data_IF_644036022357
#
_entry.id   IF_644036022357
#
_cell.length_a   1.000
_cell.length_b   1.000
_cell.length_c   1.000
_cell.angle_alpha   90.00
_cell.angle_beta   90.00
_cell.angle_gamma   90.00
#
_symmetry.space_group_name_H-M   'P 1'
#
loop_
_entity.id
_entity.type
_entity.pdbx_description
1 polymer ?
#
# COMPACT_ATOMS: atom_id res chain seq x y z
N UNK A 1 16.71 4.49 -4.43
CA UNK A 1 17.10 4.63 -3.12
C UNK A 1 16.84 5.95 -2.75
N UNK A 2 17.49 6.73 -3.26
CA UNK A 2 17.95 8.26 -2.88
C UNK A 2 16.51 9.39 -2.55
N UNK A 3 15.10 9.06 -3.58
CA UNK A 3 14.22 9.70 -3.01
C UNK A 3 13.84 9.62 -2.15
N UNK A 4 13.97 8.88 -1.06
CA UNK A 4 13.94 8.64 0.32
C UNK A 4 14.93 8.61 1.38
N UNK A 5 15.44 9.46 0.68
CA UNK A 5 16.70 10.20 1.30
C UNK A 5 16.69 11.73 1.83
N UNK A 6 17.41 12.80 1.62
CA UNK A 6 17.63 13.85 2.08
C UNK A 6 17.00 14.73 1.08
N UNK A 7 16.26 16.16 1.32
CA UNK A 7 15.25 17.05 0.62
C UNK A 7 16.66 17.43 -0.90
N UNK A 8 17.52 17.71 -0.80
CA UNK A 8 18.08 17.80 -1.91
C UNK A 8 18.65 16.46 -3.06
N UNK A 9 18.15 15.30 -2.32
CA UNK A 9 18.50 14.24 -3.38
C UNK A 9 16.99 13.78 -4.07
N UNK A 10 15.79 14.51 -3.34
CA UNK A 10 14.38 14.12 -3.63
C UNK A 10 14.34 14.49 -5.34
N UNK A 11 14.70 15.65 -5.81
CA UNK A 11 14.58 16.37 -6.78
C UNK A 11 15.62 15.57 -7.80
N UNK A 12 16.51 15.46 -7.70
CA UNK A 12 17.32 14.84 -8.31
C UNK A 12 17.37 12.79 -8.68
N UNK A 13 16.19 12.45 -7.91
CA UNK A 13 16.04 11.08 -8.15
C UNK A 13 14.91 11.01 -8.76
N UNK A 14 13.98 12.04 -8.59
CA UNK A 14 13.03 11.90 -9.41
C UNK A 14 12.93 12.67 -11.23
N UNK A 15 14.02 13.50 -11.35
CA UNK A 15 14.60 13.12 -12.50
C UNK A 15 15.85 12.27 -13.35
N UNK A 16 16.36 11.44 -11.90
CA UNK A 16 16.77 10.36 -12.68
C UNK A 16 15.97 9.41 -12.89
N UNK A 17 14.64 9.13 -12.31
CA UNK A 17 13.24 8.07 -12.89
C UNK A 17 13.55 8.29 -14.00
N UNK A 18 13.54 9.46 -14.98
CA UNK A 18 13.41 9.06 -16.33
C UNK A 18 14.10 8.42 -17.15
N UNK A 19 15.60 8.88 -16.75
CA UNK A 19 16.53 7.83 -17.40
C UNK A 19 16.26 6.65 -17.19
N UNK A 20 16.23 6.06 -15.76
CA UNK A 20 15.88 4.51 -15.47
C UNK A 20 14.93 4.08 -16.08
N UNK A 21 13.39 4.77 -16.76
CA UNK A 21 12.33 4.31 -17.41
C UNK A 21 12.85 4.16 -18.84
N UNK A 22 13.40 5.06 -19.54
CA UNK A 22 14.17 4.88 -20.56
C UNK A 22 14.94 3.76 -20.90
N UNK A 23 15.94 3.18 -19.93
CA UNK A 23 16.87 2.51 -20.30
C UNK A 23 15.64 0.37 -19.59
N UNK A 24 15.22 0.97 -19.15
CA UNK A 24 14.44 -0.09 -18.89
C UNK A 24 12.92 -0.73 -20.25
N UNK A 25 12.96 0.28 -20.68
CA UNK A 25 12.42 0.53 -22.19
C UNK A 25 13.16 -0.33 -23.21
N UNK A 26 14.68 0.12 -23.40
CA UNK A 26 15.76 0.02 -24.03
C UNK A 26 16.09 -1.64 -23.85
N UNK A 27 16.11 -1.97 -22.69
CA UNK A 27 16.10 -3.31 -22.09
C UNK A 27 14.77 -4.14 -22.15
N UNK A 28 13.82 -4.03 -22.88
CA UNK A 28 12.58 -4.52 -23.57
C UNK A 28 11.46 -4.58 -22.38
N UNK A 29 11.09 -3.75 -21.11
CA UNK A 29 9.66 -3.88 -20.42
C UNK A 29 8.67 -4.70 -21.36
N UNK A 30 8.40 -3.96 -22.18
CA UNK A 30 7.38 -3.88 -23.30
C UNK A 30 7.26 -5.11 -24.40
N UNK A 31 8.52 -6.14 -24.07
CA UNK A 31 9.23 -7.08 -25.26
C UNK A 31 8.85 -8.09 -24.50
N UNK A 32 8.01 -9.16 -24.81
CA UNK A 32 8.20 -10.41 -24.66
C UNK A 32 9.22 -10.82 -24.43
N UNK A 33 9.70 -11.83 -23.94
CA UNK A 33 10.92 -13.03 -23.76
C UNK A 33 10.70 -13.58 -24.95
N UNK A 34 11.77 -13.58 -25.85
CA UNK A 34 12.15 -14.59 -27.35
C UNK A 34 12.62 -16.01 -26.78
N UNK A 35 11.06 -16.71 -26.54
CA UNK A 35 10.91 -18.35 -26.34
C UNK A 35 11.88 -19.00 -27.19
N UNK A 36 12.83 -19.97 -27.34
CA UNK A 36 13.13 -21.28 -27.53
C UNK A 36 12.34 -22.05 -26.76
N UNK A 37 11.39 -22.72 -28.10
CA UNK A 37 10.34 -24.05 -26.34
C UNK A 37 11.18 -24.41 -25.63
N UNK A 38 12.15 -24.86 -25.36
CA UNK A 38 12.94 -25.59 -24.76
C UNK A 38 14.55 -24.46 -24.18
N UNK A 39 14.65 -22.80 -23.42
CA UNK A 39 15.93 -22.83 -23.37
C UNK A 39 17.00 -23.41 -22.22
N UNK A 40 18.10 -23.26 -22.69
CA UNK A 40 18.82 -23.59 -21.52
C UNK A 40 18.75 -22.71 -20.58
N UNK A 41 19.36 -23.81 -18.80
CA UNK A 41 19.42 -23.13 -18.12
C UNK A 41 19.87 -21.52 -17.81
N UNK A 42 21.05 -21.13 -18.85
CA UNK A 42 21.63 -20.44 -18.71
C UNK A 42 21.11 -19.07 -19.12
N UNK A 43 20.42 -19.30 -20.27
CA UNK A 43 19.19 -18.58 -21.44
C UNK A 43 17.99 -18.38 -20.09
N UNK A 44 17.55 -19.07 -19.74
CA UNK A 44 16.27 -19.15 -18.49
C UNK A 44 17.21 -18.32 -17.36
N UNK A 45 17.55 -18.08 -17.08
CA UNK A 45 18.67 -17.19 -15.72
C UNK A 45 18.69 -15.31 -16.00
N UNK A 46 19.14 -15.79 -17.65
CA UNK A 46 19.08 -14.12 -18.01
C UNK A 46 17.85 -13.71 -18.56
N UNK A 47 17.05 -14.31 -18.72
CA UNK A 47 15.84 -13.99 -19.03
C UNK A 47 15.00 -13.98 -17.75
N UNK A 48 14.80 -14.45 -16.69
CA UNK A 48 14.64 -14.13 -14.74
C UNK A 48 15.42 -12.93 -14.37
N UNK A 49 16.49 -12.73 -14.62
CA UNK A 49 17.14 -11.27 -14.00
C UNK A 49 16.39 -10.53 -14.55
N UNK A 50 17.20 -10.65 -16.03
CA UNK A 50 16.10 -9.31 -16.63
C UNK A 50 14.69 -9.16 -16.12
N UNK A 51 13.88 -10.02 -16.29
CA UNK A 51 12.14 -9.77 -15.92
C UNK A 51 12.11 -9.14 -14.63
N UNK A 52 12.83 -9.64 -13.53
CA UNK A 52 12.68 -9.28 -11.94
C UNK A 52 13.39 -7.96 -12.11
N UNK A 53 14.54 -7.00 -12.59
CA UNK A 53 14.81 -6.06 -12.94
C UNK A 53 14.21 -5.00 -13.20
N UNK A 54 13.46 -5.20 -14.70
CA UNK A 54 12.47 -4.06 -14.88
C UNK A 54 11.04 -4.26 -13.97
N UNK A 55 10.84 -5.28 -13.20
CA UNK A 55 10.08 -5.52 -12.29
C UNK A 55 10.34 -5.05 -11.41
N UNK A 56 11.05 -4.90 -10.63
CA UNK A 56 11.69 -3.95 -9.47
C UNK A 56 11.70 -2.43 -9.87
N UNK A 57 12.11 -1.95 -10.99
CA UNK A 57 12.26 -0.70 -11.87
C UNK A 57 10.51 0.07 -11.38
N UNK A 58 9.63 -0.88 -12.67
CA UNK A 58 8.25 -1.03 -12.09
C UNK A 58 7.76 -0.40 -10.77
N UNK A 59 7.98 -1.57 -9.84
CA UNK A 59 7.58 -1.11 -8.26
C UNK A 59 8.11 -0.39 -7.53
N UNK A 60 9.85 -0.01 -7.86
CA UNK A 60 9.95 1.41 -7.26
C UNK A 60 9.36 2.80 -8.09
N UNK A 61 8.83 2.32 -8.97
CA UNK A 61 8.25 3.96 -10.12
C UNK A 61 6.82 3.97 -9.27
N UNK A 62 6.03 2.96 -9.49
CA UNK A 62 4.71 2.98 -8.30
C UNK A 62 5.04 3.18 -6.96
N UNK A 63 5.72 2.52 -6.01
CA UNK A 63 6.60 2.94 -4.93
C UNK A 63 6.33 4.75 -5.08
N UNK A 64 6.51 5.59 -5.48
CA UNK A 64 7.18 7.29 -5.82
C UNK A 64 6.18 7.62 -5.99
N UNK A 65 5.53 7.33 -7.10
CA UNK A 65 3.64 7.77 -6.95
C UNK A 65 2.83 7.46 -5.76
N UNK A 66 3.09 6.36 -5.28
CA UNK A 66 2.43 6.37 -4.12
C UNK A 66 2.61 7.26 -3.11
N UNK A 67 4.19 7.63 -2.61
CA UNK A 67 4.94 8.45 -1.55
C UNK A 67 4.60 9.74 -2.18
N UNK A 68 5.03 10.33 -3.44
CA UNK A 68 4.99 11.89 -3.79
C UNK A 68 3.92 12.43 -4.78
N UNK A 69 2.81 11.68 -4.85
CA UNK A 69 1.93 12.04 -5.93
C UNK A 69 2.60 12.05 -6.92
N UNK A 70 3.69 11.49 -8.06
CA UNK A 70 3.90 11.68 -9.05
C UNK A 70 3.47 10.67 -10.22
N UNK A 71 3.27 11.22 -11.38
CA UNK A 71 2.82 9.73 -12.29
C UNK A 71 3.92 9.34 -12.60
N UNK A 72 3.45 7.60 -12.34
CA UNK A 72 4.60 6.64 -12.35
C UNK A 72 5.00 6.53 -13.62
N UNK A 73 6.54 6.29 -13.57
CA UNK A 73 7.01 6.55 -15.10
C UNK A 73 7.18 5.51 -15.89
N UNK A 74 6.03 4.20 -15.28
CA UNK A 74 6.34 2.88 -16.18
C UNK A 74 4.55 2.69 -15.70
N UNK A 75 4.35 2.24 -17.63
CA UNK A 75 2.67 1.86 -16.84
C UNK A 75 2.07 0.46 -17.51
N UNK A 76 0.85 0.18 -16.55
CA UNK A 76 0.66 -1.29 -16.66
C UNK A 76 0.60 -1.89 -17.84
N UNK A 77 0.43 -0.98 -19.05
CA UNK A 77 0.44 -1.42 -20.68
C UNK A 77 1.74 -1.49 -20.99
N UNK A 78 2.83 -1.20 -20.57
CA UNK A 78 3.86 -2.00 -21.28
C UNK A 78 4.47 -2.73 -20.05
N UNK A 79 3.99 -3.70 -18.94
CA UNK A 79 4.36 -4.28 -18.66
C UNK A 79 4.09 -5.77 -19.08
N UNK A 80 4.80 -6.73 -19.87
CA UNK A 80 4.51 -7.63 -20.27
C UNK A 80 5.20 -9.10 -19.92
N UNK A 81 6.18 -9.14 -18.75
CA UNK A 81 6.86 -10.29 -18.72
C UNK A 81 6.27 -11.33 -17.53
N UNK A 82 5.98 -12.03 -17.53
CA UNK A 82 5.75 -13.30 -16.43
C UNK A 82 7.01 -13.74 -15.84
N UNK A 83 6.91 -14.04 -14.49
CA UNK A 83 7.74 -14.89 -13.51
C UNK A 83 7.72 -16.32 -13.03
N UNK A 84 8.73 -16.79 -13.59
CA UNK A 84 9.04 -18.57 -12.99
C UNK A 84 10.05 -18.40 -11.86
N UNK A 85 9.30 -19.09 -10.46
CA UNK A 85 10.14 -19.55 -9.37
C UNK A 85 11.50 -19.26 -8.90
N UNK A 86 11.18 -19.37 -7.72
CA UNK A 86 12.87 -19.04 -7.15
C UNK A 86 14.07 -20.59 -7.42
N UNK A 87 14.43 -21.33 -8.29
CA UNK A 87 14.86 -22.79 -8.58
C UNK A 87 16.56 -21.55 -8.16
N UNK A 88 17.11 -23.02 -7.23
CA UNK A 88 18.33 -22.93 -7.11
C UNK A 88 19.81 -23.40 -8.10
N UNK A 89 19.64 -24.30 -8.65
CA UNK A 89 20.29 -24.44 -9.47
C UNK A 89 20.06 -24.94 -10.81
N UNK A 90 20.34 -25.66 -11.64
CA UNK A 90 19.77 -26.52 -12.99
C UNK A 90 19.53 -27.62 -12.43
N UNK A 91 19.41 -28.51 -11.74
CA UNK A 91 19.41 -29.33 -11.39
C UNK A 91 17.36 -29.39 -10.75
N UNK A 92 17.21 -28.64 -9.99
CA UNK A 92 15.62 -28.38 -9.25
C UNK A 92 15.20 -27.67 -10.47
N UNK A 93 15.75 -26.81 -11.34
CA UNK A 93 15.10 -26.31 -12.31
C UNK A 93 14.76 -27.17 -13.66
N UNK A 94 15.09 -28.42 -13.77
CA UNK A 94 15.12 -29.25 -14.64
C UNK A 94 14.24 -30.56 -14.35
N UNK A 95 14.04 -30.44 -12.82
CA UNK A 95 12.95 -31.37 -12.41
C UNK A 95 11.73 -30.62 -12.13
N UNK A 96 12.09 -29.22 -11.44
CA UNK A 96 10.84 -28.20 -12.03
C UNK A 96 9.99 -28.58 -13.50
N UNK A 97 10.57 -27.86 -14.41
CA UNK A 97 10.08 -28.04 -15.70
C UNK A 97 9.64 -29.15 -16.00
N UNK A 98 9.77 -30.67 -14.99
CA UNK A 98 9.28 -31.98 -15.95
C UNK A 98 7.48 -32.33 -15.01
N UNK A 99 7.79 -31.41 -13.91
CA UNK A 99 6.35 -31.30 -13.66
C UNK A 99 5.43 -30.42 -13.45
N UNK A 100 6.42 -28.96 -14.17
CA UNK A 100 5.09 -27.92 -13.95
C UNK A 100 5.31 -27.28 -15.56
N UNK A 101 4.24 -27.25 -15.94
CA UNK A 101 4.08 -26.10 -17.30
C UNK A 101 4.28 -24.59 -16.59
N UNK A 102 5.03 -23.77 -17.15
CA UNK A 102 5.25 -22.33 -17.34
C UNK A 102 3.68 -21.87 -17.20
N UNK A 103 3.10 -20.69 -16.20
CA UNK A 103 2.41 -19.61 -16.45
C UNK A 103 2.40 -19.15 -17.74
N UNK A 104 1.99 -19.40 -18.76
CA UNK A 104 1.74 -18.80 -20.05
C UNK A 104 1.01 -16.85 -20.29
N UNK A 105 0.42 -16.88 -18.94
CA UNK A 105 -0.05 -15.48 -18.87
C UNK A 105 0.72 -14.38 -18.33
N UNK A 106 0.64 -13.38 -19.05
CA UNK A 106 1.61 -12.23 -19.27
C UNK A 106 0.98 -11.26 -18.26
N UNK A 107 1.41 -10.40 -17.21
CA UNK A 107 1.13 -9.66 -16.10
C UNK A 107 -0.03 -8.81 -16.27
N UNK A 108 -0.51 -8.04 -18.10
CA UNK A 108 -1.63 -7.78 -17.96
C UNK A 108 -2.87 -8.70 -18.00
N UNK A 109 -2.96 -9.65 -18.47
CA UNK A 109 -3.62 -10.82 -18.66
C UNK A 109 -3.84 -11.00 -17.25
N UNK A 110 -3.42 -11.03 -16.28
CA UNK A 110 -3.35 -11.78 -15.11
C UNK A 110 -4.11 -9.87 -14.21
N UNK A 111 -3.86 -8.84 -14.36
CA UNK A 111 -3.90 -7.90 -14.00
C UNK A 111 -5.56 -8.18 -14.23
N UNK A 112 -5.83 -8.02 -15.47
CA UNK A 112 -7.24 -7.82 -16.05
C UNK A 112 -8.05 -8.84 -15.50
N UNK A 113 -7.92 -10.00 -14.84
CA UNK A 113 -8.21 -11.29 -14.34
C UNK A 113 -8.79 -10.28 -12.98
N UNK A 114 -7.56 -10.05 -12.28
CA UNK A 114 -8.12 -9.31 -10.84
C UNK A 114 -9.31 -8.03 -11.40
N UNK A 115 -9.09 -7.34 -12.32
CA UNK A 115 -9.98 -6.56 -12.41
C UNK A 115 -11.56 -6.77 -12.94
N UNK A 116 -11.77 -8.03 -13.48
CA UNK A 116 -12.66 -8.78 -13.25
C UNK A 116 -13.41 -9.14 -12.18
N UNK A 117 -12.65 -9.38 -10.80
CA UNK A 117 -12.71 -10.00 -9.45
C UNK A 117 -12.42 -11.44 -9.74
N UNK A 118 -11.19 -12.08 -10.60
CA UNK A 118 -11.17 -13.59 -10.74
C UNK A 118 -9.86 -13.58 -9.94
N UNK A 119 -9.89 -14.37 -8.80
CA UNK A 119 -8.70 -15.35 -8.51
C UNK A 119 -7.74 -15.67 -9.09
N UNK A 120 -6.66 -15.32 -9.16
CA UNK A 120 -5.41 -15.62 -9.91
C UNK A 120 -4.76 -16.94 -9.71
N UNK A 121 -4.98 -17.50 -8.58
CA UNK A 121 -3.93 -18.64 -7.83
C UNK A 121 -4.88 -19.40 -8.44
N UNK A 122 -6.65 -20.30 -8.62
CA UNK A 122 -7.15 -21.33 -9.27
C UNK A 122 -6.55 -21.75 -10.45
N UNK A 123 -6.36 -21.60 -11.43
CA UNK A 123 -5.97 -21.84 -12.70
C UNK A 123 -3.83 -22.29 -12.54
N UNK A 124 -3.30 -21.55 -12.27
CA UNK A 124 -2.05 -21.28 -12.19
C UNK A 124 -1.31 -21.32 -10.97
N UNK A 125 -0.30 -21.52 -10.37
CA UNK A 125 0.30 -21.59 -9.28
C UNK A 125 0.73 -19.81 -9.24
N UNK A 126 0.82 -19.17 -8.81
CA UNK A 126 1.61 -17.31 -8.94
C UNK A 126 2.49 -17.43 -7.63
N UNK A 127 3.71 -16.72 -7.85
CA UNK A 127 4.61 -16.27 -7.14
C UNK A 127 4.46 -15.19 -6.00
N UNK A 128 5.06 -15.02 -4.48
CA UNK A 128 4.68 -14.18 -3.62
C UNK A 128 4.89 -12.76 -4.90
N UNK A 129 6.15 -12.64 -5.39
CA UNK A 129 6.80 -11.42 -6.02
C UNK A 129 5.55 -10.79 -7.04
N UNK A 130 5.49 -11.84 -7.68
CA UNK A 130 4.15 -11.40 -9.15
C UNK A 130 2.96 -10.98 -8.44
N UNK A 131 2.82 -11.79 -7.32
CA UNK A 131 1.73 -10.83 -7.10
C UNK A 131 1.76 -9.58 -5.75
N UNK A 132 2.98 -9.38 -5.39
CA UNK A 132 3.40 -8.32 -5.15
C UNK A 132 3.52 -7.14 -6.27
N UNK A 133 3.95 -7.70 -7.30
CA UNK A 133 3.99 -7.09 -8.63
C UNK A 133 2.47 -6.30 -8.88
N UNK A 134 1.64 -7.09 -8.93
CA UNK A 134 0.17 -6.40 -9.20
C UNK A 134 -0.75 -6.11 -8.47
N UNK A 135 -0.31 -5.91 -7.12
CA UNK A 135 -0.87 -5.07 -6.41
C UNK A 135 -0.55 -3.64 -6.83
N UNK A 136 0.70 -3.13 -7.57
CA UNK A 136 1.09 -2.11 -7.93
C UNK A 136 0.49 -1.88 -9.48
N UNK A 137 -0.30 -2.83 -9.76
CA UNK A 137 -1.24 -2.27 -11.14
C UNK A 137 -2.44 -1.91 -10.85
N UNK A 138 -2.97 -2.58 -9.36
CA UNK A 138 -4.22 -2.13 -9.21
C UNK A 138 -4.29 -0.69 -8.55
N UNK A 139 -3.30 0.11 -7.71
CA UNK A 139 -2.71 0.85 -7.48
C UNK A 139 -2.53 2.45 -8.42
N UNK A 140 -2.28 1.54 -9.45
CA UNK A 140 -2.16 2.71 -10.61
C UNK A 140 -3.21 2.98 -11.20
N UNK A 141 -4.77 1.87 -11.39
CA UNK A 141 -5.44 2.46 -12.08
C UNK A 141 -6.08 3.35 -10.79
N UNK A 142 -5.76 2.83 -9.73
CA UNK A 142 -6.84 3.83 -8.48
C UNK A 142 -5.97 5.22 -8.93
N UNK A 143 -5.01 5.31 -8.45
CA UNK A 143 -4.15 6.93 -9.11
C UNK A 143 -4.65 7.69 -10.37
N UNK A 144 -4.74 6.87 -11.61
CA UNK A 144 -5.07 7.27 -12.70
C UNK A 144 -6.61 7.88 -12.61
N UNK A 145 -7.67 6.87 -12.07
CA UNK A 145 -9.16 7.53 -11.45
C UNK A 145 -8.90 8.41 -10.71
N UNK A 146 -8.32 8.55 -9.80
CA UNK A 146 -8.55 9.85 -8.91
C UNK A 146 -7.71 11.03 -9.27
N UNK A 147 -6.59 10.77 -10.13
CA UNK A 147 -6.08 12.26 -11.03
C UNK A 147 -7.10 12.74 -12.07
N UNK A 148 -8.07 11.78 -12.68
CA UNK A 148 -8.78 12.07 -13.63
C UNK A 148 -10.53 12.75 -12.82
N UNK A 149 -10.71 11.57 -11.82
CA UNK A 149 -12.23 12.49 -11.14
C UNK A 149 -11.99 13.74 -10.88
N UNK A 150 -10.96 14.12 -10.38
CA UNK A 150 -10.86 16.07 -9.54
C UNK A 150 -11.14 16.74 -11.12
N UNK A 151 -11.01 16.56 -12.04
CA UNK A 151 -11.60 17.55 -13.36
C UNK A 151 -12.77 17.30 -13.52
N UNK A 152 -13.98 16.41 -12.73
CA UNK A 152 -15.19 16.27 -13.35
C UNK A 152 -15.87 16.70 -12.06
N UNK A 153 -15.77 15.89 -11.16
CA UNK A 153 -16.59 16.46 -9.85
C UNK A 153 -15.27 17.29 -8.60
N UNK A 154 -16.11 17.95 -8.62
CA UNK A 154 -15.33 19.27 -7.62
C UNK A 154 -15.18 18.73 -5.94
N UNK A 155 -15.93 17.71 -5.95
CA UNK A 155 -15.52 16.93 -4.33
C UNK A 155 -14.12 15.54 -5.13
N UNK A 156 -13.77 15.63 -6.45
CA UNK A 156 -13.25 14.21 -6.38
C UNK A 156 -13.60 13.10 -6.47
N UNK A 157 -14.86 12.83 -6.11
CA UNK A 157 -15.33 11.25 -5.61
C UNK A 157 -15.35 10.68 -7.03
N UNK A 158 -14.79 9.08 -6.64
CA UNK A 158 -14.72 8.25 -7.67
C UNK A 158 -15.78 7.58 -8.20
N UNK A 159 -16.55 6.83 -8.99
CA UNK A 159 -17.61 6.50 -9.48
C UNK A 159 -17.73 5.57 -8.88
N UNK A 160 -18.84 4.95 -8.49
CA UNK A 160 -19.55 3.91 -7.54
C UNK A 160 -19.14 2.80 -8.51
N UNK A 161 -19.46 2.58 -9.82
CA UNK A 161 -18.87 1.23 -9.87
C UNK A 161 -17.75 0.98 -10.60
N UNK A 162 -16.68 1.93 -10.51
CA UNK A 162 -15.31 1.87 -10.15
C UNK A 162 -14.75 1.22 -8.99
N UNK A 163 -15.41 2.28 -7.77
CA UNK A 163 -14.53 1.31 -6.51
C UNK A 163 -15.58 0.12 -6.44
N UNK A 164 -16.36 -0.43 -7.06
CA UNK A 164 -17.10 -2.12 -6.90
C UNK A 164 -15.85 -3.12 -7.61
N UNK A 165 -15.71 -2.32 -9.06
CA UNK A 165 -14.96 -3.11 -9.92
C UNK A 165 -13.14 -3.19 -8.80
N UNK A 166 -12.26 -2.29 -8.29
CA UNK A 166 -12.03 -2.32 -7.52
C UNK A 166 -11.69 -3.20 -6.23
N UNK A 167 -12.76 -2.88 -5.63
CA UNK A 167 -13.23 -3.83 -4.47
C UNK A 167 -12.47 -5.09 -4.87
N UNK A 168 -13.90 -5.62 -5.55
CA UNK A 168 -14.00 -6.92 -5.81
C UNK A 168 -12.17 -7.31 -6.54
N UNK A 169 -11.40 -6.95 -6.95
CA UNK A 169 -10.16 -6.87 -7.49
C UNK A 169 -9.24 -6.59 -6.11
N UNK A 170 -9.16 -6.13 -4.88
CA UNK A 170 -8.34 -6.26 -4.04
C UNK A 170 -8.62 -7.47 -3.08
N UNK A 171 -9.92 -8.02 -3.79
CA UNK A 171 -10.47 -9.08 -2.61
C UNK A 171 -10.08 -10.37 -3.23
N UNK A 172 -10.23 -10.39 -4.60
CA UNK A 172 -9.37 -11.35 -5.80
C UNK A 172 -8.23 -11.24 -5.31
N UNK A 173 -7.07 -10.41 -5.43
CA UNK A 173 -6.08 -10.04 -4.94
C UNK A 173 -5.54 -11.22 -3.47
N UNK A 174 -6.11 -10.30 -2.70
CA UNK A 174 -6.30 -10.68 -0.87
C UNK A 174 -6.05 -11.91 -1.37
N UNK A 175 -7.29 -13.06 -1.78
CA UNK A 175 -7.48 -14.10 -1.74
C UNK A 175 -6.07 -15.21 -2.27
N UNK A 176 -5.76 -14.66 -3.02
CA UNK A 176 -4.62 -15.10 -4.34
C UNK A 176 -3.09 -14.88 -3.15
N UNK A 177 -2.86 -13.65 -2.67
CA UNK A 177 -2.10 -14.06 -1.95
C UNK A 177 -1.75 -14.81 -0.56
N UNK A 178 -3.32 -15.05 0.40
CA UNK A 178 -3.24 -16.04 1.21
C UNK A 178 -2.90 -17.54 0.68
N UNK A 179 -3.69 -17.75 -0.51
CA UNK A 179 -3.37 -19.05 -1.64
C UNK A 179 -1.92 -19.35 -1.80
N UNK A 180 -1.00 -18.55 -1.70
CA UNK A 180 0.06 -18.58 -2.34
C UNK A 180 1.16 -19.16 -1.10
N UNK A 181 2.17 -20.02 -1.07
CA UNK A 181 3.04 -20.78 -0.88
C UNK A 181 3.89 -19.76 0.04
N UNK A 182 4.28 -19.08 -0.81
CA UNK A 182 5.47 -18.09 -0.26
C UNK A 182 5.22 -17.12 0.64
N UNK A 183 3.60 -17.06 0.42
CA UNK A 183 2.86 -15.90 1.80
C UNK A 183 3.29 -15.99 3.18
N UNK A 184 3.54 -14.88 3.87
CA UNK A 184 4.03 -15.38 5.21
C UNK A 184 3.96 -13.78 5.83
N UNK A 185 3.41 -13.80 6.94
CA UNK A 185 3.19 -12.44 7.68
C UNK A 185 3.94 -12.27 9.19
N UNK A 186 5.19 -13.93 9.29
CA UNK A 186 6.00 -14.17 10.30
C UNK A 186 6.88 -13.39 10.12
N UNK A 187 6.75 -12.17 11.11
CA UNK A 187 8.18 -11.07 11.25
C UNK A 187 9.35 -11.43 11.30
N UNK A 188 9.84 -13.14 11.69
CA UNK A 188 10.97 -13.92 12.22
C UNK A 188 11.03 -14.01 10.91
N UNK A 189 10.25 -14.67 10.16
CA UNK A 189 10.51 -15.35 8.72
C UNK A 189 11.28 -15.05 7.62
N UNK A 190 12.46 -14.78 6.88
CA UNK A 190 13.19 -14.46 6.32
C UNK A 190 12.50 -13.72 4.50
N UNK A 191 11.07 -14.55 4.42
CA UNK A 191 10.12 -14.39 3.51
C UNK A 191 9.03 -13.11 3.91
N UNK A 192 9.11 -12.71 5.24
CA UNK A 192 8.49 -11.37 6.35
C UNK A 192 8.25 -10.37 5.45
N UNK A 193 9.55 -10.28 5.06
CA UNK A 193 9.48 -8.62 5.04
C UNK A 193 8.60 -8.20 3.47
N UNK A 194 8.37 -9.17 2.38
CA UNK A 194 7.65 -8.99 1.21
C UNK A 194 6.13 -8.96 1.60
N UNK A 195 5.55 -10.17 2.86
CA UNK A 195 4.35 -10.27 3.28
C UNK A 195 3.92 -8.95 4.19
N UNK A 196 5.34 -8.06 4.88
CA UNK A 196 4.60 -6.86 5.50
C UNK A 196 4.29 -5.56 4.34
N UNK A 197 4.77 -5.85 3.62
CA UNK A 197 4.78 -4.99 1.93
C UNK A 197 3.74 -4.97 1.74
N UNK A 198 3.42 -5.91 1.10
CA UNK A 198 2.01 -6.25 0.29
C UNK A 198 0.83 -6.05 1.09
N UNK A 199 0.52 -6.52 2.67
CA UNK A 199 -0.24 -6.26 3.36
C UNK A 199 -0.35 -4.80 3.52
N UNK A 200 0.94 -3.89 3.35
CA UNK A 200 0.82 -2.23 3.70
C UNK A 200 0.37 -1.84 2.48
N UNK A 201 0.88 -2.52 1.21
CA UNK A 201 0.06 -1.59 -0.04
C UNK A 201 -1.39 -2.25 0.14
N UNK A 202 -1.70 -3.20 0.13
CA UNK A 202 -3.50 -3.66 0.01
C UNK A 202 -4.10 -2.85 1.01
N UNK A 203 -3.75 -2.62 2.35
CA UNK A 203 -4.62 -1.89 3.04
C UNK A 203 -4.19 0.11 2.43
N UNK A 204 -3.77 -0.02 2.11
CA UNK A 204 -3.24 1.42 1.50
C UNK A 204 -3.86 1.61 0.48
N UNK A 205 -4.47 0.61 -0.46
CA UNK A 205 -5.07 0.91 -1.62
C UNK A 205 -6.53 1.25 -1.71
N UNK A 206 -6.99 0.05 -0.49
CA UNK A 206 -8.36 0.50 0.17
C UNK A 206 -8.79 2.02 0.61
N UNK A 207 -7.61 2.37 1.30
CA UNK A 207 -7.47 3.85 1.80
C UNK A 207 -7.58 5.03 0.65
N UNK A 208 -6.98 4.91 -0.34
CA UNK A 208 -7.22 5.74 -1.51
C UNK A 208 -7.81 5.72 -2.35
N UNK A 209 -8.40 3.93 -2.35
CA UNK A 209 -10.17 4.26 -3.32
C UNK A 209 -10.67 4.83 -2.53
N UNK A 210 -11.20 5.05 -0.95
CA UNK A 210 -12.08 5.62 -0.27
C UNK A 210 -11.98 6.82 0.33
N UNK A 211 -10.90 7.34 0.08
CA UNK A 211 -10.13 8.55 0.55
C UNK A 211 -9.00 9.61 -0.72
N UNK A 212 -8.86 10.62 -0.57
CA UNK A 212 -7.93 11.13 -2.09
C UNK A 212 -7.20 11.81 -0.79
N UNK A 213 -5.97 11.01 -0.49
CA UNK A 213 -5.19 11.63 0.19
C UNK A 213 -4.04 12.28 -0.66
N UNK A 214 -4.25 12.20 -2.04
CA UNK A 214 -3.92 12.94 -3.16
C UNK A 214 -1.67 13.63 -2.49
N UNK A 215 -1.83 14.75 -3.12
CA UNK A 215 -0.44 15.64 -3.51
C UNK A 215 -0.48 15.99 -1.44
N UNK A 216 -1.07 16.10 -1.07
CA UNK A 216 -1.55 16.81 0.65
C UNK A 216 -0.26 16.51 1.47
N UNK A 217 0.14 15.33 1.39
CA UNK A 217 0.93 14.63 2.26
C UNK A 217 2.40 15.26 2.13
N UNK A 218 2.19 16.14 0.89
CA UNK A 218 3.87 16.78 1.10
C UNK A 218 4.96 16.21 1.48
N UNK A 219 4.95 14.91 1.29
CA UNK A 219 6.24 14.75 1.80
C UNK A 219 7.89 15.18 1.03
N UNK A 220 7.87 15.37 -0.04
CA UNK A 220 8.88 15.73 -0.73
C UNK A 220 9.26 16.87 0.24
N UNK A 221 8.97 17.56 0.40
CA UNK A 221 8.83 18.68 1.04
C UNK A 221 10.05 19.03 1.63
N UNK A 222 9.73 17.67 2.84
CA UNK A 222 11.03 17.30 4.25
C UNK A 222 10.79 18.62 5.36
N UNK A 223 9.48 19.01 5.26
CA UNK A 223 9.11 19.87 6.45
C UNK A 223 7.60 19.26 7.28
N UNK A 224 8.41 19.21 8.05
CA UNK A 224 7.56 18.25 9.54
C UNK A 224 5.57 19.41 9.60
N UNK A 225 6.49 20.56 9.65
CA UNK A 225 5.12 21.69 9.44
C UNK A 225 4.60 21.62 8.46
N UNK A 226 4.41 21.91 7.46
CA UNK A 226 4.22 21.93 6.09
C UNK A 226 3.05 20.19 5.94
N UNK A 227 3.62 19.71 6.37
CA UNK A 227 3.12 18.01 6.38
C UNK A 227 2.68 17.77 7.25
N UNK A 228 2.31 18.55 8.54
CA UNK A 228 1.47 18.11 9.95
C UNK A 228 0.32 19.41 9.19
N UNK A 229 0.46 20.51 9.17
CA UNK A 229 -0.39 21.67 8.32
C UNK A 229 -1.28 20.72 7.36
N UNK A 230 -1.22 20.35 5.86
CA UNK A 230 -1.64 19.80 5.08
C UNK A 230 -2.47 19.00 5.22
N UNK A 231 -1.66 17.86 6.63
CA UNK A 231 -2.86 16.82 6.98
C UNK A 231 -4.02 17.16 7.71
N UNK A 232 -3.90 18.51 8.72
CA UNK A 232 -4.91 18.99 9.50
C UNK A 232 -5.88 20.19 8.74
N UNK A 233 -5.57 20.23 7.53
CA UNK A 233 -6.38 21.65 6.64
C UNK A 233 -7.04 21.32 6.05
N UNK A 234 -8.27 19.75 6.74
CA UNK A 234 -9.29 19.14 6.22
C UNK A 234 -9.89 18.77 4.98
N UNK A 235 -8.29 19.25 3.85
CA UNK A 235 -8.48 18.84 2.54
C UNK A 235 -8.00 17.24 1.81
N UNK A 236 -8.35 16.46 3.02
CA UNK A 236 -8.93 15.13 2.80
C UNK A 236 -10.52 15.10 2.34
N UNK A 237 -10.84 15.20 1.06
CA UNK A 237 -12.28 14.69 1.03
C UNK A 237 -12.21 13.41 1.35
N UNK A 238 -12.50 13.06 2.51
CA UNK A 238 -13.05 11.46 2.72
C UNK A 238 -14.50 11.39 2.42
N UNK A 239 -15.03 10.55 1.45
CA UNK A 239 -16.27 10.30 0.36
C UNK A 239 -17.30 10.33 1.62
N UNK A 240 -18.65 10.38 0.57
CA UNK A 240 -20.18 9.83 1.67
C UNK A 240 -19.79 8.42 2.22
N UNK A 241 -20.22 8.36 3.70
CA UNK A 241 -20.35 7.44 4.35
C UNK A 241 -21.18 5.83 3.28
N UNK A 242 -20.21 5.11 3.47
CA UNK A 242 -20.43 3.71 2.96
C UNK A 242 -20.16 3.03 3.01
N UNK A 243 -20.19 1.48 3.00
CA UNK A 243 -19.68 0.28 3.40
C UNK A 243 -18.39 0.00 3.19
N UNK A 244 -18.06 0.88 2.14
CA UNK A 244 -16.58 0.66 0.91
C UNK A 244 -15.52 1.68 2.18
N UNK A 245 -16.09 3.30 2.90
CA UNK A 245 -15.49 3.57 3.86
C UNK A 245 -15.21 3.42 4.52
N UNK A 246 -16.53 2.47 5.39
CA UNK A 246 -15.81 1.77 6.71
C UNK A 246 -14.97 0.55 6.30
N UNK A 247 -14.53 -0.48 5.37
CA UNK A 247 -13.53 -1.38 4.90
C UNK A 247 -12.45 -0.50 5.27
N UNK A 248 -12.06 0.57 4.38
CA UNK A 248 -10.95 1.46 4.25
C UNK A 248 -10.43 1.82 5.95
N UNK A 249 -11.15 2.30 7.07
CA UNK A 249 -11.16 2.43 8.38
C UNK A 249 -10.97 1.08 8.92
N UNK A 250 -11.13 0.02 8.65
CA UNK A 250 -10.96 -1.29 9.15
C UNK A 250 -9.60 -1.67 8.65
N UNK A 251 -8.95 -1.23 7.52
CA UNK A 251 -7.52 -1.68 6.85
C UNK A 251 -6.90 0.09 7.80
N UNK A 252 -7.10 0.92 8.14
CA UNK A 252 -6.25 1.68 9.05
C UNK A 252 -6.27 0.80 10.25
N UNK A 253 -7.03 0.31 11.21
CA UNK A 253 -6.98 -0.06 12.32
C UNK A 253 -6.02 -1.88 12.17
N UNK A 254 -6.44 -2.84 11.47
CA UNK A 254 -5.05 -3.38 11.25
C UNK A 254 -3.73 -2.94 10.86
N UNK A 255 -3.90 -1.46 10.53
CA UNK A 255 -2.14 -1.12 10.21
C UNK A 255 -2.08 -0.78 11.61
N UNK A 256 -2.33 -0.34 12.50
CA UNK A 256 -2.18 0.11 14.50
C UNK A 256 -2.18 -1.63 14.71
N UNK A 257 -2.93 -2.37 14.20
CA UNK A 257 -2.92 -3.81 14.99
C UNK A 257 -1.37 -4.56 14.60
N UNK A 258 -0.39 -3.93 14.29
CA UNK A 258 0.65 -5.05 13.67
C UNK A 258 1.24 -6.50 14.52
N UNK A 259 1.36 -7.41 14.61
CA UNK A 259 1.09 -8.70 14.85
C UNK A 259 0.82 -9.38 16.15
N UNK A 260 1.53 -8.38 17.37
CA UNK A 260 1.71 -8.90 19.16
C UNK A 260 0.94 -7.91 19.99
N UNK A 261 -0.32 -7.16 19.44
CA UNK A 261 -1.42 -6.86 19.87
C UNK A 261 -2.54 -6.94 19.62
N UNK A 262 -2.76 -8.00 18.48
CA UNK A 262 -4.53 -7.94 17.85
C UNK A 262 -4.86 -9.53 18.86
N UNK A 263 -4.82 -10.11 20.06
CA UNK A 263 -5.50 -11.16 20.28
C UNK A 263 -6.68 -11.45 21.19
N UNK A 264 -7.23 -10.07 21.31
CA UNK A 264 -8.69 -10.15 21.99
C UNK A 264 -9.69 -8.87 21.37
N UNK A 265 -10.60 -8.99 20.92
CA UNK A 265 -12.09 -8.50 20.83
C UNK A 265 -13.15 -8.91 21.39
N UNK A 266 -13.31 -8.66 22.10
CA UNK A 266 -15.47 -9.10 22.59
C UNK A 266 -15.98 -8.04 22.85
N UNK A 267 -17.05 -7.41 22.36
CA UNK A 267 -18.11 -7.12 22.95
C UNK A 267 -18.75 -5.35 23.41
N UNK A 268 -19.27 -4.76 22.26
CA UNK A 268 -20.29 -3.97 22.56
C UNK A 268 -20.21 -2.35 22.47
N UNK A 269 -21.28 -2.01 21.51
CA UNK A 269 -21.93 -0.43 21.48
C UNK A 269 -22.08 0.22 22.44
N UNK A 270 -22.55 1.87 22.14
CA UNK A 270 -23.48 2.62 21.80
C UNK A 270 -23.40 4.34 21.29
N UNK A 271 -24.52 4.38 20.76
CA UNK A 271 -25.09 5.55 19.73
C UNK A 271 -24.25 6.91 19.51
N UNK A 272 -24.75 7.35 18.17
CA UNK A 272 -24.15 8.68 17.14
C UNK A 272 -23.16 8.68 16.45
N UNK A 273 -23.01 7.27 16.47
CA UNK A 273 -22.38 6.99 15.22
C UNK A 273 -22.70 5.58 14.75
N UNK A 274 -22.56 5.10 13.06
CA UNK A 274 -23.22 4.20 13.04
C UNK A 274 -22.28 3.15 13.71
N UNK A 275 -22.76 1.89 13.63
CA UNK A 275 -22.58 0.56 14.71
C UNK A 275 -21.46 0.42 14.46
N UNK A 276 -21.35 -0.02 12.78
CA UNK A 276 -19.56 -0.23 12.37
C UNK A 276 -18.85 0.45 12.64
N UNK A 277 -18.85 2.02 12.19
CA UNK A 277 -18.23 2.94 12.74
C UNK A 277 -17.87 3.49 14.40
N UNK A 278 -18.93 3.11 15.37
CA UNK A 278 -18.44 2.41 16.56
C UNK A 278 -17.81 1.45 16.76
N UNK A 279 -17.78 0.32 16.12
CA UNK A 279 -17.25 -0.85 16.62
C UNK A 279 -15.12 -0.76 16.01
N UNK A 280 -15.03 0.25 15.15
CA UNK A 280 -14.08 0.51 14.49
C UNK A 280 -13.30 1.48 15.25
N UNK A 281 -14.20 2.16 16.09
CA UNK A 281 -13.32 3.24 17.59
C UNK A 281 -12.87 2.10 18.50
N UNK A 282 -14.28 1.63 18.54
CA UNK A 282 -13.80 0.35 19.91
C UNK A 282 -12.71 -0.35 19.78
N UNK A 283 -12.49 -0.90 18.50
CA UNK A 283 -11.49 -1.38 18.19
C UNK A 283 -9.94 -0.88 18.27
N UNK A 284 -9.82 0.20 18.16
CA UNK A 284 -8.98 1.59 18.29
C UNK A 284 -8.77 1.29 20.00
N UNK A 285 -9.68 1.80 20.21
CA UNK A 285 -9.49 2.05 21.65
C UNK A 285 -8.82 0.55 22.59
N UNK A 286 -9.50 -0.43 22.61
CA UNK A 286 -8.95 -1.67 22.57
C UNK A 286 -7.29 -1.93 22.77
N UNK A 287 -6.97 -1.26 21.19
CA UNK A 287 -5.46 -1.89 20.79
C UNK A 287 -4.54 -0.54 21.69
N UNK A 288 -5.29 0.39 22.30
CA UNK A 288 -4.04 0.88 22.78
C UNK A 288 -4.08 0.88 24.68
N UNK A 289 -5.23 0.62 25.16
CA UNK A 289 -5.57 0.12 26.53
C UNK A 289 -4.91 -1.41 27.05
N UNK A 290 -5.00 -2.58 25.55
CA UNK A 290 -4.20 -3.33 26.21
C UNK A 290 -2.53 -3.62 25.87
N UNK A 291 -2.03 -2.41 24.81
CA UNK A 291 -0.51 -2.06 25.01
C UNK A 291 -0.03 -1.07 25.90
N UNK A 292 -1.34 -0.57 26.98
CA UNK A 292 -0.21 -0.10 28.05
C UNK A 292 -0.07 1.42 27.74
N UNK A 293 -0.46 1.69 26.35
CA UNK A 293 0.41 2.76 25.76
C UNK A 293 -0.17 4.50 26.26
N UNK A 294 -1.38 4.64 26.74
CA UNK A 294 -1.67 5.08 27.50
C UNK A 294 -3.01 5.59 28.77
N UNK A 295 -2.90 6.13 29.51
CA UNK A 295 -3.57 6.12 30.48
C UNK A 295 -5.36 7.32 29.72
N UNK A 296 -5.85 6.42 29.38
CA UNK A 296 -6.78 6.97 28.15
C UNK A 296 -8.10 6.27 29.50
N UNK A 297 -8.42 7.64 30.42
CA UNK A 297 -9.33 7.51 31.20
C UNK A 297 -10.66 7.28 30.15
N UNK A 298 -11.98 6.58 31.37
CA UNK A 298 -13.58 6.70 30.42
C UNK A 298 -13.71 6.97 29.39
N UNK A 299 -13.85 6.21 28.66
CA UNK A 299 -13.61 5.96 26.83
C UNK A 299 -15.45 6.17 26.82
N UNK A 300 -15.89 7.34 26.08
CA UNK A 300 -17.24 7.61 25.62
C UNK A 300 -17.07 7.73 24.46
N UNK A 301 -17.61 7.06 23.65
CA UNK A 301 -17.12 6.56 22.20
C UNK A 301 -18.42 7.75 21.32
N UNK A 302 -19.32 8.44 22.44
CA UNK A 302 -20.31 10.15 22.05
C UNK A 302 -19.88 10.84 22.02
N UNK A 303 -18.20 10.99 22.75
CA UNK A 303 -17.56 12.47 22.76
C UNK A 303 -16.57 12.75 22.11
N UNK A 304 -16.93 13.82 21.31
CA UNK A 304 -16.15 14.67 20.22
C UNK A 304 -14.71 14.69 20.58
N UNK A 305 -14.89 15.50 21.98
CA UNK A 305 -13.38 15.22 22.71
C UNK A 305 -12.49 13.99 23.03
N UNK A 306 -12.96 13.13 23.52
CA UNK A 306 -12.88 11.47 23.79
C UNK A 306 -12.37 11.26 22.11
N UNK A 307 -13.09 11.48 20.92
CA UNK A 307 -12.49 10.96 19.81
C UNK A 307 -11.17 11.66 19.00
N UNK A 308 -10.99 13.01 19.80
CA UNK A 308 -10.45 13.43 19.02
C UNK A 308 -8.75 13.41 20.48
N UNK A 309 -8.98 13.33 21.23
CA UNK A 309 -7.48 12.93 22.05
C UNK A 309 -7.20 11.52 21.61
N UNK A 310 -8.33 10.34 21.05
CA UNK A 310 -7.34 9.08 20.77
C UNK A 310 -6.86 9.20 19.58
N UNK A 311 -7.21 10.29 18.57
CA UNK A 311 -6.69 10.39 17.19
C UNK A 311 -5.23 11.27 17.87
N UNK A 312 -5.08 11.88 18.97
CA UNK A 312 -4.02 12.58 19.62
C UNK A 312 -3.08 11.43 19.50
N UNK A 313 -3.58 10.63 20.85
CA UNK A 313 -2.73 9.38 20.90
C UNK A 313 -2.13 8.44 19.92
N UNK A 314 -3.24 8.39 18.99
CA UNK A 314 -2.83 7.12 17.80
C UNK A 314 -1.83 8.47 16.81
N UNK A 315 -1.66 9.56 16.59
CA UNK A 315 -0.62 9.80 16.09
C UNK A 315 0.69 10.34 16.64
N UNK A 316 0.61 9.91 18.29
CA UNK A 316 1.65 10.17 19.03
C UNK A 316 2.49 8.69 18.72
N UNK A 317 1.77 8.07 19.12
CA UNK A 317 2.21 6.35 18.79
C UNK A 317 2.52 6.03 17.49
N UNK A 318 2.28 6.28 16.53
CA UNK A 318 3.22 6.76 15.22
C UNK A 318 4.17 7.72 14.86
N UNK A 319 4.22 8.39 15.24
CA UNK A 319 5.75 9.53 15.95
C UNK A 319 6.42 8.20 16.58
N UNK A 320 6.54 7.84 17.63
CA UNK A 320 7.37 7.56 18.31
C UNK A 320 7.72 6.21 17.49
N UNK A 321 6.50 5.30 17.17
CA UNK A 321 7.28 4.12 16.32
C UNK A 321 8.27 4.59 15.23
N UNK A 322 7.77 5.85 14.15
CA UNK A 322 8.43 6.51 13.55
C UNK A 322 10.23 7.45 13.63
N UNK A 323 10.03 7.55 15.07
CA UNK A 323 11.38 8.06 15.83
C UNK A 323 12.51 7.05 16.11
N UNK A 324 12.34 5.57 16.07
CA UNK A 324 13.68 4.46 16.24
C UNK A 324 14.18 4.39 15.08
N UNK A 325 15.29 3.69 14.66
CA UNK A 325 17.05 3.84 14.18
C UNK A 325 16.22 3.75 12.31
N UNK A 326 15.89 4.49 11.73
CA UNK A 326 15.09 4.51 10.08
C UNK A 326 16.74 5.05 9.37
N UNK A 327 16.82 4.00 8.66
CA UNK A 327 17.43 4.19 7.41
C UNK A 327 17.07 5.54 6.72
N UNK A 328 16.25 6.18 6.37
CA UNK A 328 15.56 7.40 5.72
C UNK A 328 14.99 8.53 6.46
N UNK A 329 15.86 9.46 6.13
CA UNK A 329 15.01 10.71 6.52
C UNK A 329 13.82 10.90 6.47
N UNK A 330 12.80 10.68 5.54
CA UNK A 330 11.67 10.85 5.06
C UNK A 330 10.87 9.80 6.68
N UNK A 331 11.38 9.00 6.76
CA UNK A 331 10.76 8.16 8.35
C UNK A 331 10.68 9.37 9.58
N UNK A 332 12.03 10.07 9.68
CA UNK A 332 11.89 10.48 10.93
C UNK A 332 11.10 12.24 10.88
N UNK A 333 11.37 12.47 9.38
CA UNK A 333 10.20 13.80 8.86
C UNK A 333 8.90 13.34 9.02
N UNK A 334 8.37 11.64 8.96
CA UNK A 334 6.73 11.55 8.96
C UNK A 334 6.83 11.78 10.71
N UNK A 335 7.51 11.07 11.53
CA UNK A 335 7.43 10.87 12.87
C UNK A 335 7.46 12.66 13.12
N UNK A 336 8.54 13.48 13.00
CA UNK A 336 7.74 15.20 13.52
C UNK A 336 6.69 15.55 12.88
N UNK A 337 6.20 15.01 11.71
CA UNK A 337 4.91 15.88 11.57
C UNK A 337 3.95 15.01 12.23
N UNK A 338 3.77 14.41 12.31
CA UNK A 338 2.91 12.39 13.33
C UNK A 338 3.12 13.65 15.25
N UNK A 339 4.00 14.16 15.34
CA UNK A 339 4.56 14.72 16.59
C UNK A 339 3.55 15.97 16.37
N UNK A 340 3.93 16.82 15.75
CA UNK A 340 3.29 18.19 15.72
C UNK A 340 1.62 17.78 15.55
N UNK A 341 0.95 17.40 14.77
CA UNK A 341 -0.73 16.57 14.77
C UNK A 341 -1.48 16.12 15.94
N UNK A 342 -0.44 15.15 16.85
CA UNK A 342 -0.62 14.87 18.25
C UNK A 342 -0.84 16.65 18.76
N UNK A 343 0.13 17.01 18.87
CA UNK A 343 0.48 18.15 19.83
C UNK A 343 -1.01 18.93 19.69
N UNK A 344 -1.26 19.04 18.28
CA UNK A 344 -2.22 20.00 17.95
C UNK A 344 -3.82 20.02 18.05
N UNK A 345 -3.88 18.03 18.18
CA UNK A 345 -5.24 17.81 18.37
C UNK A 345 -5.34 17.93 20.05
N UNK A 346 -4.18 17.57 20.87
CA UNK A 346 -4.37 17.40 22.39
C UNK A 346 -4.60 19.12 23.18
N UNK A 347 -4.49 20.18 22.02
CA UNK A 347 -4.36 21.67 22.31
C UNK A 347 -5.77 21.64 22.45
N UNK A 348 -6.14 22.60 23.39
CA UNK A 348 -8.05 23.10 23.57
C UNK A 348 -8.39 23.87 22.85
N UNK A 349 -9.10 23.67 22.25
CA UNK A 349 -10.26 24.05 20.88
C UNK A 349 -10.59 25.54 21.76
N UNK A 350 -9.26 26.31 21.02
CA UNK A 350 -9.20 28.03 21.43
C UNK A 350 -11.47 28.52 20.92
N UNK A 351 -11.78 28.76 22.08
CA UNK A 351 -13.43 29.32 21.63
C UNK A 351 -13.09 30.87 21.07
N UNK A 352 -13.15 30.83 19.88
CA UNK A 352 -13.47 32.03 19.03
C UNK A 352 -14.65 32.64 19.73
N UNK A 353 -14.33 33.74 20.61
CA UNK A 353 -15.63 34.32 20.96
C UNK A 353 -16.12 35.29 19.80
#
# INVERSE_FOLDING_TARGET
MTSWGNRAAVGDSLVLSGQVAMLAREIGISTPDVGHDNPSWEEWVEQEERRRTLWVAYVQFNLQCIAFNVPPMILNQEVLCGEEWKVRNSQDWMRMRSFHTPDSRNFQQVLGQLLQGRQIHKSNAISAFANYVLIHGLFQEIFFARNTASLVEPTGSLQVGFVQTMESALRAWQNSWEATYESTLDPLSPRGPMGFNATALVRLAYIRLNANTGPYRQLSSRDPQGIAHELLDGRFAVYERSPFLDRAVLQCIHALSIPDIARCIETSSAQTLRDDERKLLNMVYHIFREADLTELSFWADDNADAVRHLAACTARLWADIFQGFHTYEVSRVVAEGLAIIADTLDAPLETHI
#
